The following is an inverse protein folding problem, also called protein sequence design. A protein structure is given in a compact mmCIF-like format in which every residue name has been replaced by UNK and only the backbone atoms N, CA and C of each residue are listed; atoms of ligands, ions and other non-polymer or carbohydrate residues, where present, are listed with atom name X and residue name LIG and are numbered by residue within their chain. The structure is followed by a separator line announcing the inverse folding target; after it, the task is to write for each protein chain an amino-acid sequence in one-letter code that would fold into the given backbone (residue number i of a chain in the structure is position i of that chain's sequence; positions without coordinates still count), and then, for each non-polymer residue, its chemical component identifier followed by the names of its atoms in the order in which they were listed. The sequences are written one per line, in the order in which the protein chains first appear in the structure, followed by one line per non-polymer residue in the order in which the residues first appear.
data_IF_079612759251
#
_entry.id   IF_079612759251
#
_cell.length_a   1.000
_cell.length_b   1.000
_cell.length_c   1.000
_cell.angle_alpha   90.00
_cell.angle_beta   90.00
_cell.angle_gamma   90.00
#
_symmetry.space_group_name_H-M   'P 1'
#
loop_
_entity.id
_entity.type
_entity.pdbx_description
1 polymer ?
#
# COMPACT_ATOMS: atom_id res chain seq x y z
N UNK A 1 -44.74 9.89 28.23
CA UNK A 1 -44.15 10.19 29.28
C UNK A 1 -42.96 9.61 29.11
N UNK A 2 -42.02 9.64 28.48
CA UNK A 2 -40.85 8.68 28.12
C UNK A 2 -39.39 9.75 28.19
N UNK A 3 -38.56 9.75 29.32
CA UNK A 3 -37.55 10.24 29.11
C UNK A 3 -37.54 10.05 31.10
N UNK A 4 -36.80 9.13 31.62
CA UNK A 4 -35.58 9.59 32.75
C UNK A 4 -35.05 7.98 33.12
N UNK A 5 -35.47 7.19 32.25
CA UNK A 5 -34.96 5.74 33.19
C UNK A 5 -33.36 5.41 31.90
N UNK A 6 -33.00 5.98 31.37
CA UNK A 6 -31.72 5.93 30.72
C UNK A 6 -30.24 6.53 31.35
N UNK A 7 -30.62 6.99 32.68
CA UNK A 7 -29.64 7.68 33.40
C UNK A 7 -28.78 6.88 34.00
N UNK A 8 -28.77 5.44 34.54
CA UNK A 8 -28.14 4.68 35.61
C UNK A 8 -26.92 3.51 35.06
N UNK A 9 -26.89 3.51 33.64
CA UNK A 9 -26.62 2.44 33.35
C UNK A 9 -24.90 2.59 32.21
N UNK A 10 -24.56 3.85 32.21
CA UNK A 10 -22.94 3.79 31.35
C UNK A 10 -22.28 4.91 32.86
N UNK A 11 -22.13 4.29 33.38
CA UNK A 11 -20.98 4.89 35.01
C UNK A 11 -20.06 4.05 35.60
N UNK A 12 -19.99 2.86 34.77
CA UNK A 12 -19.25 1.54 35.30
C UNK A 12 -18.10 0.77 34.32
N UNK A 13 -17.65 2.01 33.47
CA UNK A 13 -16.85 1.62 32.43
C UNK A 13 -15.68 2.35 32.22
N UNK A 14 -15.06 3.24 33.29
CA UNK A 14 -13.93 4.02 33.26
C UNK A 14 -13.11 3.47 34.70
N UNK A 15 -12.52 2.37 34.51
CA UNK A 15 -10.87 2.81 35.53
C UNK A 15 -10.02 3.81 34.92
N UNK A 16 -9.61 4.47 35.16
CA UNK A 16 -8.23 5.05 35.11
C UNK A 16 -8.23 5.77 33.59
N UNK A 17 -8.51 7.01 33.82
CA UNK A 17 -7.64 8.82 33.01
C UNK A 17 -6.41 8.71 33.46
N UNK A 18 -5.94 7.52 33.40
CA UNK A 18 -4.19 8.14 33.60
C UNK A 18 -3.35 6.90 32.68
N UNK A 19 -3.79 6.39 31.81
CA UNK A 19 -2.89 5.80 30.90
C UNK A 19 -2.89 5.97 29.50
N UNK A 20 -3.86 7.62 29.38
CA UNK A 20 -3.89 7.99 27.87
C UNK A 20 -2.85 9.18 27.93
N UNK A 21 -2.49 9.35 29.13
CA UNK A 21 -1.33 10.90 29.24
C UNK A 21 -0.01 10.27 28.93
N UNK A 22 0.40 9.17 29.30
CA UNK A 22 1.61 8.70 28.86
C UNK A 22 1.93 8.54 27.08
N UNK A 23 0.53 7.91 26.38
CA UNK A 23 0.83 7.81 25.49
C UNK A 23 0.42 9.46 24.74
N UNK A 24 -0.29 10.19 24.88
CA UNK A 24 -0.54 11.08 23.83
C UNK A 24 0.93 12.50 24.16
N UNK A 25 1.50 11.99 25.37
CA UNK A 25 2.71 12.97 25.91
C UNK A 25 3.57 12.36 25.29
N UNK A 26 3.77 11.37 24.79
CA UNK A 26 4.87 10.57 23.78
C UNK A 26 4.78 11.04 22.47
N UNK A 27 4.10 11.18 21.84
CA UNK A 27 3.83 11.63 20.24
C UNK A 27 3.65 13.41 20.26
N UNK A 28 3.62 14.10 21.60
CA UNK A 28 3.64 15.58 21.49
C UNK A 28 5.41 15.57 21.41
N UNK A 29 5.81 14.97 22.72
CA UNK A 29 7.61 15.33 22.26
C UNK A 29 7.89 14.76 20.87
N UNK A 30 7.78 13.93 20.61
CA UNK A 30 8.00 13.24 19.12
C UNK A 30 8.22 14.01 17.89
N UNK A 31 7.19 14.87 17.94
CA UNK A 31 6.54 15.61 17.07
C UNK A 31 7.49 17.06 16.91
N UNK A 32 7.54 17.62 18.41
CA UNK A 32 8.82 18.76 18.01
C UNK A 32 10.11 18.42 17.48
N UNK A 33 10.43 16.94 17.82
CA UNK A 33 11.47 16.98 17.22
C UNK A 33 11.61 16.67 15.31
N UNK A 34 9.93 16.27 14.97
CA UNK A 34 10.03 16.16 13.47
C UNK A 34 9.48 16.90 12.42
N UNK A 35 9.38 18.13 13.46
CA UNK A 35 8.67 19.37 12.29
C UNK A 35 9.96 19.93 11.45
N UNK A 36 10.95 20.01 11.68
CA UNK A 36 12.15 20.23 10.67
C UNK A 36 12.85 19.51 9.75
N UNK A 37 12.25 18.47 9.73
CA UNK A 37 12.57 17.13 8.72
C UNK A 37 11.68 16.98 7.74
N UNK A 38 10.33 16.93 8.28
CA UNK A 38 9.50 16.74 7.46
C UNK A 38 8.94 17.71 6.67
N UNK A 39 9.79 18.25 5.38
CA UNK A 39 8.83 19.73 4.32
C UNK A 39 8.63 19.04 2.96
N UNK A 40 8.03 20.17 2.41
CA UNK A 40 8.11 19.50 0.99
C UNK A 40 8.94 19.22 0.13
N UNK A 41 10.53 19.51 0.34
CA UNK A 41 11.61 19.84 0.15
C UNK A 41 11.90 17.89 0.35
N UNK A 42 12.12 18.18 1.52
CA UNK A 42 12.98 16.45 1.97
C UNK A 42 11.69 15.45 0.97
N UNK A 43 10.68 15.40 1.52
CA UNK A 43 9.19 14.76 0.82
C UNK A 43 9.64 14.27 -0.68
N UNK A 44 9.85 14.93 -1.62
CA UNK A 44 10.01 15.16 -2.67
C UNK A 44 11.18 14.47 -3.04
N UNK A 45 12.55 14.78 -2.14
CA UNK A 45 13.99 13.67 -2.06
C UNK A 45 13.57 12.29 -1.86
N UNK A 46 12.70 12.32 -0.65
CA UNK A 46 12.17 10.83 -0.58
C UNK A 46 11.35 10.23 -1.30
N UNK A 47 10.34 10.52 -1.84
CA UNK A 47 9.68 10.11 -3.00
C UNK A 47 10.40 10.06 -4.45
N UNK A 48 11.10 10.46 -4.92
CA UNK A 48 12.35 10.55 -5.80
C UNK A 48 12.86 9.34 -5.27
N UNK A 49 13.48 9.13 -4.07
CA UNK A 49 14.61 7.74 -3.85
C UNK A 49 13.47 6.40 -3.73
N UNK A 50 12.24 6.16 -3.35
CA UNK A 50 11.61 5.44 -3.49
C UNK A 50 10.86 4.93 -4.46
N UNK A 51 10.67 6.24 -5.81
CA UNK A 51 10.23 6.05 -6.92
C UNK A 51 11.75 5.28 -7.87
N UNK A 52 12.64 5.38 -7.46
CA UNK A 52 14.17 4.71 -7.84
C UNK A 52 14.17 3.01 -7.69
N UNK A 53 13.22 3.00 -7.04
CA UNK A 53 13.32 1.41 -6.30
C UNK A 53 12.48 0.98 -7.26
N UNK A 54 12.00 1.55 -8.01
CA UNK A 54 10.90 0.93 -9.10
C UNK A 54 11.42 0.50 -10.39
N UNK A 55 11.20 -0.08 -11.17
CA UNK A 55 11.91 0.00 -12.81
C UNK A 55 10.59 0.13 -13.03
N UNK A 56 10.31 1.96 -13.52
CA UNK A 56 9.57 2.52 -13.70
C UNK A 56 8.73 2.05 -15.67
N UNK A 57 10.14 1.56 -15.80
CA UNK A 57 10.09 1.45 -17.84
C UNK A 57 9.38 -0.08 -17.71
N UNK A 58 10.34 -0.99 -17.05
CA UNK A 58 9.53 -1.99 -17.10
C UNK A 58 7.69 -2.61 -16.81
N UNK A 59 7.50 -1.48 -15.46
CA UNK A 59 6.10 -1.05 -15.25
C UNK A 59 5.22 -1.14 -16.23
N UNK A 60 5.80 -0.61 -16.89
CA UNK A 60 4.99 0.32 -18.31
C UNK A 60 5.18 -0.60 -19.44
N UNK A 61 5.91 -1.57 -19.95
CA UNK A 61 6.44 -2.41 -20.88
C UNK A 61 5.42 -3.78 -20.31
N UNK A 62 5.53 -3.85 -19.27
CA UNK A 62 4.88 -4.97 -18.44
C UNK A 62 2.97 -4.28 -18.41
N UNK A 63 2.48 -3.10 -18.31
CA UNK A 63 1.14 -2.78 -18.60
C UNK A 63 0.82 -2.98 -20.36
N UNK A 64 1.60 -2.14 -20.88
CA UNK A 64 1.38 -2.39 -21.93
C UNK A 64 1.50 -3.62 -22.65
N UNK A 65 1.98 -4.88 -22.46
CA UNK A 65 1.89 -6.33 -22.97
C UNK A 65 0.50 -7.01 -21.96
N UNK A 66 0.22 -6.49 -21.39
CA UNK A 66 -1.42 -7.14 -20.46
C UNK A 66 -2.35 -6.33 -21.28
N UNK A 67 -2.34 -4.92 -21.57
CA UNK A 67 -3.20 -4.39 -22.66
C UNK A 67 -3.54 -5.17 -24.06
N UNK A 68 -2.55 -5.38 -24.44
CA UNK A 68 -1.80 -5.65 -25.40
C UNK A 68 -2.64 -7.33 -25.92
N UNK A 69 -2.92 -7.88 -24.61
CA UNK A 69 -3.58 -9.27 -24.49
C UNK A 69 -5.11 -9.42 -25.09
N UNK A 70 -5.55 -8.09 -24.99
CA UNK A 70 -6.71 -7.63 -24.94
C UNK A 70 -7.68 -7.01 -26.34
N UNK A 71 -6.42 -6.83 -27.41
CA UNK A 71 -6.67 -6.64 -28.98
C UNK A 71 -6.64 -7.43 -29.69
N UNK A 72 -7.10 -7.44 -31.17
CA UNK A 72 -7.50 -8.47 -31.62
C UNK A 72 -5.82 -8.95 -32.57
N UNK A 73 -5.47 -9.76 -32.22
CA UNK A 73 -4.84 -9.98 -32.97
C UNK A 73 -3.47 -9.54 -33.86
N UNK A 74 -4.38 -9.36 -34.96
CA UNK A 74 -3.90 -8.12 -36.48
C UNK A 74 -3.68 -6.93 -35.65
N UNK A 75 -3.85 -6.22 -34.42
CA UNK A 75 -3.51 -5.04 -33.74
C UNK A 75 -2.79 -5.10 -33.07
N UNK A 76 -2.11 -6.38 -32.53
CA UNK A 76 -1.44 -6.27 -31.21
C UNK A 76 -0.17 -5.37 -31.33
N UNK A 77 0.65 -5.98 -32.30
CA UNK A 77 1.92 -5.47 -32.70
C UNK A 77 1.76 -3.70 -32.85
N UNK A 78 1.14 -3.07 -33.56
CA UNK A 78 0.86 -1.59 -34.31
C UNK A 78 1.18 -0.88 -32.65
N UNK A 79 -0.05 -1.69 -31.54
CA UNK A 79 -0.96 -1.23 -30.30
C UNK A 79 0.27 -1.07 -29.36
N UNK A 80 1.32 -2.18 -29.76
CA UNK A 80 2.06 -2.46 -28.32
C UNK A 80 3.43 -1.04 -29.03
N UNK A 81 3.67 -1.12 -30.23
CA UNK A 81 4.51 -0.11 -31.00
C UNK A 81 4.30 1.32 -30.63
N UNK A 82 3.22 1.55 -30.85
CA UNK A 82 2.72 2.83 -30.38
C UNK A 82 2.86 3.06 -29.09
N UNK A 83 2.37 2.19 -27.59
CA UNK A 83 2.40 2.56 -26.76
C UNK A 83 4.35 2.79 -25.93
N UNK A 84 5.15 1.98 -26.62
CA UNK A 84 6.08 1.67 -26.52
C UNK A 84 6.90 3.19 -26.60
N UNK A 85 6.34 4.05 -28.13
CA UNK A 85 6.92 5.14 -28.08
C UNK A 85 6.23 6.31 -27.41
N UNK A 86 5.29 5.91 -26.62
CA UNK A 86 5.19 7.23 -25.75
C UNK A 86 6.32 7.83 -24.44
N UNK A 87 6.17 8.93 -24.47
CA UNK A 87 7.39 9.28 -23.21
C UNK A 87 6.43 9.18 -21.87
N UNK A 88 6.58 8.15 -21.01
CA UNK A 88 5.83 8.09 -20.00
C UNK A 88 6.75 8.68 -18.62
N UNK A 89 7.98 9.85 -19.17
CA UNK A 89 8.15 10.52 -17.74
C UNK A 89 7.26 11.41 -16.89
N UNK A 90 6.07 11.74 -17.93
CA UNK A 90 5.14 12.81 -17.14
C UNK A 90 4.22 11.65 -15.70
N UNK A 91 4.27 10.51 -16.49
CA UNK A 91 3.39 9.79 -15.21
C UNK A 91 4.48 9.35 -13.79
N UNK A 92 5.72 9.56 -14.57
CA UNK A 92 6.79 9.15 -13.23
C UNK A 92 6.70 10.21 -11.99
N UNK A 93 6.35 11.55 -13.16
CA UNK A 93 6.22 13.06 -12.13
C UNK A 93 5.21 12.70 -11.44
N UNK A 94 4.16 12.09 -12.24
CA UNK A 94 2.62 12.46 -11.35
C UNK A 94 2.68 11.31 -10.31
N UNK A 95 2.91 10.56 -10.41
CA UNK A 95 3.49 8.99 -9.08
C UNK A 95 4.23 10.11 -7.81
N UNK A 96 5.76 10.03 -8.18
CA UNK A 96 6.13 10.87 -7.10
C UNK A 96 5.35 12.42 -6.50
N UNK A 97 4.75 13.23 -7.29
CA UNK A 97 3.69 14.28 -6.91
C UNK A 97 2.62 13.80 -5.77
N UNK A 98 2.40 12.33 -6.02
CA UNK A 98 1.12 12.23 -5.35
C UNK A 98 1.76 11.62 -3.94
N UNK A 99 2.81 10.89 -3.96
CA UNK A 99 3.28 10.33 -2.74
C UNK A 99 3.52 11.60 -1.96
N UNK A 100 4.22 12.63 -2.20
CA UNK A 100 4.42 13.81 -1.57
C UNK A 100 3.30 14.21 -0.66
N UNK A 101 2.02 14.21 -1.19
CA UNK A 101 0.75 14.49 -0.61
C UNK A 101 -0.01 13.62 0.49
N UNK A 102 0.42 12.24 0.43
CA UNK A 102 -0.09 11.44 1.00
C UNK A 102 1.16 10.90 2.82
N UNK A 103 2.44 10.60 2.10
CA UNK A 103 3.11 10.04 2.96
C UNK A 103 4.40 11.32 3.86
N UNK A 104 4.75 11.09 4.67
CA UNK A 104 5.83 11.96 5.57
C UNK A 104 6.99 11.24 4.96
N UNK A 105 8.19 12.15 4.44
CA UNK A 105 9.50 12.30 4.69
C UNK A 105 9.86 10.49 5.49
N UNK A 106 9.73 10.28 6.16
CA UNK A 106 10.55 9.24 7.20
C UNK A 106 9.32 7.68 6.76
N UNK A 107 8.08 7.95 6.54
CA UNK A 107 7.59 6.87 5.68
C UNK A 107 8.21 6.62 4.25
N UNK A 108 8.60 7.73 3.73
CA UNK A 108 9.28 7.60 1.39
C UNK A 108 10.36 7.12 1.95
N UNK A 109 11.28 7.21 2.93
CA UNK A 109 12.84 6.91 3.38
C UNK A 109 12.48 5.17 3.81
N UNK A 110 11.60 4.59 5.01
CA UNK A 110 11.46 3.41 5.03
C UNK A 110 10.99 2.37 4.14
N UNK A 111 10.05 3.23 3.06
CA UNK A 111 9.86 2.41 1.86
C UNK A 111 10.67 2.58 1.02
N UNK A 112 11.76 3.62 0.74
CA UNK A 112 12.54 3.30 0.13
C UNK A 112 13.61 1.90 0.58
N UNK A 113 13.78 2.23 1.86
CA UNK A 113 15.06 1.44 2.45
C UNK A 113 14.50 0.00 2.07
N UNK A 114 13.31 -0.54 2.72
CA UNK A 114 12.67 -2.24 1.87
C UNK A 114 12.82 -2.40 0.79
N UNK A 115 12.18 -1.44 -0.29
CA UNK A 115 12.06 -2.28 -1.38
C UNK A 115 13.75 -1.45 -2.23
N UNK A 116 14.25 -1.13 -1.81
CA UNK A 116 15.56 -1.08 -2.44
C UNK A 116 16.59 -1.75 -1.90
N UNK A 117 16.37 -2.65 -0.73
CA UNK A 117 17.07 -3.95 0.15
C UNK A 117 16.83 -5.09 -0.55
N UNK A 118 18.21 -6.10 -0.48
CA UNK A 118 18.33 -7.20 -1.36
C UNK A 118 16.90 -8.45 -0.96
N UNK A 119 17.04 -8.28 0.79
CA UNK A 119 15.88 -8.91 1.17
C UNK A 119 14.33 -8.17 0.57
N UNK A 120 14.21 -6.83 1.15
CA UNK A 120 13.09 -6.51 0.26
C UNK A 120 12.78 -7.24 -1.01
N UNK A 121 13.26 -7.18 -2.18
CA UNK A 121 13.01 -6.95 -3.41
C UNK A 121 13.24 -8.47 -3.28
N UNK A 122 13.56 -9.76 -2.55
CA UNK A 122 13.43 -10.68 -2.93
C UNK A 122 12.34 -11.26 -1.90
N UNK A 123 11.92 -10.79 -1.13
CA UNK A 123 10.38 -10.77 0.00
C UNK A 123 9.46 -10.52 -1.90
N UNK A 124 9.43 -9.31 -2.25
CA UNK A 124 8.64 -8.46 -3.42
C UNK A 124 8.47 -9.61 -4.34
N UNK A 125 9.50 -9.83 -4.16
CA UNK A 125 9.11 -11.08 -5.97
C UNK A 125 8.73 -12.56 -5.82
N UNK A 126 8.63 -12.67 -4.29
CA UNK A 126 8.20 -14.00 -3.81
C UNK A 126 6.39 -14.07 -3.42
N UNK A 127 6.13 -13.02 -3.09
CA UNK A 127 4.74 -12.89 -2.59
C UNK A 127 3.58 -12.97 -3.39
N UNK A 128 3.54 -12.63 -4.91
CA UNK A 128 2.95 -13.43 -5.93
C UNK A 128 2.26 -14.73 -5.95
N UNK A 129 3.94 -15.73 -5.50
CA UNK A 129 3.50 -17.16 -5.61
C UNK A 129 3.23 -17.78 -3.86
N UNK A 130 3.26 -16.90 -3.14
CA UNK A 130 2.96 -17.16 -2.29
C UNK A 130 1.39 -17.30 -2.12
N UNK A 131 0.98 -15.96 -2.43
CA UNK A 131 -0.99 -15.56 -2.75
C UNK A 131 -1.32 -16.63 -3.07
N UNK A 132 -0.33 -17.04 -4.20
CA UNK A 132 -1.29 -18.38 -5.77
C UNK A 132 -1.49 -19.47 -4.84
N UNK A 133 -0.43 -19.78 -4.10
CA UNK A 133 -0.38 -21.54 -3.15
C UNK A 133 -1.64 -20.87 -2.29
N UNK A 134 -1.57 -20.19 -1.35
CA UNK A 134 -2.04 -19.48 -0.26
C UNK A 134 -3.59 -19.47 -0.64
N UNK A 135 -3.94 -19.03 -2.14
CA UNK A 135 -5.64 -19.18 -2.78
C UNK A 135 -5.93 -20.50 -2.73
N UNK A 136 -5.06 -21.09 -3.68
CA UNK A 136 -5.01 -22.45 -4.08
C UNK A 136 -5.58 -24.02 -2.61
N UNK A 137 -4.93 -23.67 -1.74
CA UNK A 137 -5.47 -24.40 -0.64
C UNK A 137 -6.38 -24.15 0.16
N UNK A 138 -6.58 -22.53 0.26
CA UNK A 138 -7.89 -21.72 0.71
C UNK A 138 -8.97 -22.83 -0.23
N UNK A 139 -9.23 -22.80 -1.33
CA UNK A 139 -10.38 -23.10 -2.17
C UNK A 139 -10.46 -24.43 -2.05
N UNK A 140 -9.55 -25.30 -1.87
CA UNK A 140 -9.67 -26.68 -1.67
C UNK A 140 -10.50 -26.79 -0.34
N UNK A 141 -9.93 -26.05 0.45
CA UNK A 141 -10.48 -26.42 2.25
C UNK A 141 -11.81 -25.69 2.04
N UNK A 142 -12.05 -24.53 1.54
CA UNK A 142 -13.53 -24.32 1.67
C UNK A 142 -14.81 -25.30 0.64
N UNK A 143 -13.62 -26.12 -0.27
CA UNK A 143 -14.79 -27.20 -0.99
C UNK A 143 -14.98 -28.16 -0.36
N UNK A 144 -13.50 -28.66 0.15
CA UNK A 144 -13.82 -30.01 1.35
C UNK A 144 -14.94 -29.82 2.57
N UNK A 145 -15.05 -28.42 3.27
CA UNK A 145 -15.81 -27.98 4.43
C UNK A 145 -17.56 -28.29 3.47
N UNK A 146 -17.57 -27.52 2.40
CA UNK A 146 -18.89 -27.22 1.88
C UNK A 146 -19.45 -28.55 1.52
N UNK A 147 -18.59 -29.76 1.03
CA UNK A 147 -18.91 -31.06 0.72
C UNK A 147 -19.26 -32.39 1.61
N UNK A 148 -18.12 -31.58 2.84
CA UNK A 148 -18.71 -32.41 4.37
C UNK A 148 -20.09 -31.71 4.87
N UNK A 149 -20.41 -30.37 4.81
CA UNK A 149 -21.60 -30.06 5.03
C UNK A 149 -22.82 -30.53 4.47
N UNK A 150 -22.42 -30.86 3.19
CA UNK A 150 -24.15 -31.49 2.88
C UNK A 150 -24.48 -32.63 2.69
N UNK A 151 -23.56 -33.35 4.12
CA UNK A 151 -23.31 -34.88 4.28
C UNK A 151 -23.94 -34.84 6.03
N UNK A 152 -24.27 -33.67 6.78
CA UNK A 152 -24.38 -33.74 7.56
C UNK A 152 -26.10 -33.51 7.57
#
# INVERSE_FOLDING_TARGET
MKKIVFLALILACYPTLSFSQSFFENDAKNQNNTKNQDDAKSRLAAANRYADTMDFNKMMANMTAQMATKMPENKRASFVREMSSLDWSWMRKLMVTSMVQVFSTKELNTLADFYGSPTGREITRKLPAYMASFLSVAERQITQEMAASKNR
#
